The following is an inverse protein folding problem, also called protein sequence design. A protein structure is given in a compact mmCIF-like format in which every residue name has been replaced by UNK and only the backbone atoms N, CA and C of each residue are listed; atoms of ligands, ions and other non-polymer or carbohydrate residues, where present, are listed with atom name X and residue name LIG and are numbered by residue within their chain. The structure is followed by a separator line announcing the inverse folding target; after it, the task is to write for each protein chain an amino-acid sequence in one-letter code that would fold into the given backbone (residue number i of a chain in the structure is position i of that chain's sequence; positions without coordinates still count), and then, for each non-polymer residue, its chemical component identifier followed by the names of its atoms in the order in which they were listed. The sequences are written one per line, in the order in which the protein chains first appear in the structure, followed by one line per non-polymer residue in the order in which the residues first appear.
data_IF_082496926711
#
_entry.id   IF_082496926711
#
_cell.length_a   1.000
_cell.length_b   1.000
_cell.length_c   1.000
_cell.angle_alpha   90.00
_cell.angle_beta   90.00
_cell.angle_gamma   90.00
#
_symmetry.space_group_name_H-M   'P 1'
#
loop_
_entity.id
_entity.type
_entity.pdbx_description
1 polymer ?
#
# COMPACT_ATOMS: atom_id res chain seq x y z
N UNK A 1 -11.42 -2.94 -5.26
CA UNK A 1 -9.65 -2.96 -4.68
C UNK A 1 -10.44 -2.80 -3.35
N UNK A 2 -11.09 -2.37 -2.49
CA UNK A 2 -11.27 -2.23 -1.30
C UNK A 2 -11.68 -3.76 -1.15
N UNK A 3 -12.30 -4.68 -1.69
CA UNK A 3 -12.72 -5.91 -1.33
C UNK A 3 -11.73 -6.94 -1.15
N UNK A 4 -10.51 -6.69 -1.45
CA UNK A 4 -9.24 -7.43 -1.63
C UNK A 4 -9.15 -7.90 -0.51
N UNK A 5 -9.06 -7.49 0.81
CA UNK A 5 -8.44 -7.94 2.17
C UNK A 5 -9.64 -9.35 2.46
N UNK A 6 -8.36 -10.37 2.96
CA UNK A 6 -9.64 -11.82 3.07
C UNK A 6 -10.00 -11.52 4.42
N UNK A 7 -9.80 -11.42 5.51
CA UNK A 7 -10.63 -10.95 6.71
C UNK A 7 -11.33 -9.76 6.81
N UNK A 8 -11.64 -8.97 5.39
CA UNK A 8 -12.40 -7.63 5.93
C UNK A 8 -14.00 -8.18 6.00
N UNK A 9 -14.82 -7.07 6.79
CA UNK A 9 -16.14 -7.59 6.53
C UNK A 9 -17.05 -7.04 5.35
N UNK A 10 -16.29 -6.32 4.58
CA UNK A 10 -17.02 -5.42 3.45
C UNK A 10 -16.32 -6.91 2.33
N UNK A 11 -14.59 -7.43 2.37
CA UNK A 11 -14.72 -8.80 1.51
C UNK A 11 -15.68 -9.74 1.75
N UNK A 12 -15.67 -10.42 2.94
CA UNK A 12 -17.20 -10.99 3.20
C UNK A 12 -18.37 -10.98 2.88
N UNK A 13 -18.59 -10.24 3.08
CA UNK A 13 -19.99 -9.51 2.60
C UNK A 13 -20.25 -9.44 1.27
N UNK A 14 -18.88 -9.09 0.01
CA UNK A 14 -19.18 -9.24 -0.91
C UNK A 14 -19.10 -10.84 -1.73
N UNK A 15 -18.29 -11.94 -1.03
CA UNK A 15 -18.75 -13.28 -1.44
C UNK A 15 -19.42 -13.96 -0.97
N UNK A 16 -20.50 -13.37 -0.44
CA UNK A 16 -21.90 -13.87 0.39
C UNK A 16 -22.71 -13.06 -1.06
N UNK A 17 -22.58 -12.05 -1.33
CA UNK A 17 -23.28 -11.26 -2.56
C UNK A 17 -23.38 -11.91 -3.82
N UNK A 18 -21.83 -12.08 -4.33
CA UNK A 18 -21.29 -13.04 -5.50
C UNK A 18 -21.97 -14.36 -5.47
N UNK A 19 -21.83 -14.72 -4.31
CA UNK A 19 -22.82 -16.68 -3.91
C UNK A 19 -24.15 -16.45 -4.71
N UNK A 20 -25.17 -15.23 -3.93
CA UNK A 20 -26.16 -15.38 -4.57
C UNK A 20 -26.15 -14.96 -5.68
N UNK A 21 -25.13 -14.36 -6.42
CA UNK A 21 -26.02 -13.29 -7.62
C UNK A 21 -25.77 -14.37 -8.60
N UNK A 22 -26.74 -13.97 -10.41
CA UNK A 22 -26.09 -15.15 -11.16
C UNK A 22 -25.17 -14.72 -11.71
N UNK A 23 -24.66 -13.45 -11.95
CA UNK A 23 -23.60 -12.95 -12.91
C UNK A 23 -22.76 -12.32 -11.63
N UNK A 24 -21.43 -11.64 -11.56
CA UNK A 24 -20.61 -10.72 -10.86
C UNK A 24 -19.61 -10.26 -11.52
N UNK A 25 -19.79 -8.27 -11.49
CA UNK A 25 -19.04 -7.89 -12.99
C UNK A 25 -18.53 -6.84 -11.48
N UNK A 26 -17.30 -7.26 -11.52
CA UNK A 26 -15.89 -6.45 -10.86
C UNK A 26 -15.91 -5.02 -11.44
N UNK A 27 -15.99 -3.66 -11.04
CA UNK A 27 -15.78 -2.18 -11.61
C UNK A 27 -14.59 -1.96 -10.66
N UNK A 28 -13.42 -1.20 -11.38
CA UNK A 28 -11.93 -0.89 -10.33
C UNK A 28 -11.39 -0.04 -11.66
N UNK A 29 -11.30 1.28 -11.26
CA UNK A 29 -9.75 1.77 -11.29
C UNK A 29 -8.36 1.03 -11.30
N UNK A 30 -8.47 0.53 -10.22
CA UNK A 30 -6.84 -0.55 -9.72
C UNK A 30 -7.60 -1.58 -9.28
N UNK A 31 -7.43 -2.39 -10.33
CA UNK A 31 -7.81 -4.16 -10.00
C UNK A 31 -6.35 -4.53 -9.13
N UNK A 32 -5.37 -4.01 -8.98
CA UNK A 32 -4.31 -5.10 -7.89
C UNK A 32 -3.94 -3.70 -7.26
N UNK A 33 -3.40 -3.94 -5.73
CA UNK A 33 -2.73 -2.79 -5.15
C UNK A 33 -1.17 -3.39 -4.84
N UNK A 34 -0.50 -4.03 -6.03
CA UNK A 34 0.82 -4.41 -5.94
C UNK A 34 1.24 -6.01 -5.66
N UNK A 35 0.31 -6.27 -5.01
CA UNK A 35 0.64 -7.94 -4.41
C UNK A 35 -0.27 -8.44 -5.25
N UNK A 36 0.22 -9.68 -5.61
CA UNK A 36 -0.70 -11.10 -6.51
C UNK A 36 -2.04 -11.52 -5.51
N UNK A 37 -1.65 -11.35 -3.98
CA UNK A 37 -2.56 -12.22 -2.79
C UNK A 37 -3.75 -10.95 -3.16
N UNK A 38 -3.42 -10.02 -3.24
CA UNK A 38 -4.77 -8.80 -4.00
C UNK A 38 -5.80 -9.28 -4.51
N UNK A 39 -5.23 -9.69 -5.41
CA UNK A 39 -5.73 -10.46 -6.95
C UNK A 39 -6.70 -12.08 -6.36
N UNK A 40 -5.97 -12.47 -5.77
CA UNK A 40 -6.68 -14.15 -5.33
C UNK A 40 -7.51 -13.98 -4.36
N UNK A 41 -7.72 -12.88 -3.12
CA UNK A 41 -9.32 -12.89 -2.65
C UNK A 41 -10.19 -12.23 -3.42
N UNK A 42 -9.96 -11.57 -4.47
CA UNK A 42 -11.20 -11.07 -5.13
C UNK A 42 -11.56 -12.35 -6.43
N UNK A 43 -10.93 -13.02 -7.01
CA UNK A 43 -11.24 -14.32 -7.81
C UNK A 43 -11.27 -15.02 -6.94
N UNK A 44 -11.20 -15.46 -6.05
CA UNK A 44 -11.86 -16.66 -5.19
C UNK A 44 -13.48 -15.97 -4.54
N UNK A 45 -13.88 -14.74 -4.65
CA UNK A 45 -15.32 -14.36 -4.38
C UNK A 45 -15.97 -14.45 -5.75
N UNK A 46 -15.89 -13.85 -6.73
CA UNK A 46 -15.81 -13.71 -7.87
C UNK A 46 -15.98 -14.82 -9.05
N UNK A 47 -15.00 -16.03 -8.83
CA UNK A 47 -15.41 -16.93 -9.47
C UNK A 47 -14.65 -18.27 -8.80
N UNK A 48 -15.03 -18.75 -7.22
CA UNK A 48 -14.54 -19.94 -6.32
C UNK A 48 -14.26 -21.04 -7.09
N UNK A 49 -15.40 -21.38 -8.01
CA UNK A 49 -14.95 -22.30 -9.04
C UNK A 49 -14.43 -22.75 -9.60
N UNK A 50 -13.74 -21.48 -10.45
CA UNK A 50 -12.63 -21.88 -11.38
C UNK A 50 -11.07 -21.83 -10.33
N UNK A 51 -11.44 -21.02 -9.22
CA UNK A 51 -10.10 -20.80 -8.34
C UNK A 51 -9.82 -22.47 -7.72
N UNK A 52 -10.80 -23.14 -7.16
CA UNK A 52 -11.61 -24.46 -6.76
C UNK A 52 -10.68 -25.73 -7.69
N UNK A 53 -10.97 -25.23 -8.98
CA UNK A 53 -10.20 -26.62 -9.97
C UNK A 53 -9.03 -26.16 -10.61
N UNK A 54 -8.64 -25.11 -9.87
CA UNK A 54 -6.56 -24.59 -10.29
C UNK A 54 -6.31 -24.98 -9.10
N UNK A 55 -7.00 -25.88 -7.97
CA UNK A 55 -5.92 -26.36 -7.09
C UNK A 55 -6.04 -25.70 -6.03
N UNK A 56 -7.18 -24.13 -5.79
CA UNK A 56 -6.82 -23.47 -4.04
C UNK A 56 -7.90 -23.58 -3.89
N UNK A 57 -8.04 -24.59 -3.00
CA UNK A 57 -8.96 -24.56 -2.07
C UNK A 57 -8.73 -24.14 -0.55
N UNK A 58 -10.06 -23.89 -0.09
CA UNK A 58 -10.03 -23.43 1.49
C UNK A 58 -9.65 -24.74 2.28
N UNK A 59 -8.79 -24.77 3.43
CA UNK A 59 -8.45 -26.17 4.79
C UNK A 59 -10.24 -26.55 4.67
N UNK A 60 -10.08 -27.92 5.78
CA UNK A 60 -11.28 -28.01 6.60
C UNK A 60 -11.70 -26.89 7.67
N UNK A 61 -10.65 -26.22 8.04
CA UNK A 61 -11.17 -25.56 8.89
C UNK A 61 -11.99 -23.85 8.41
N UNK A 62 -12.11 -24.46 6.76
CA UNK A 62 -12.47 -22.96 6.09
C UNK A 62 -11.65 -21.57 6.05
N UNK A 63 -10.46 -21.79 6.25
CA UNK A 63 -9.15 -21.12 6.03
C UNK A 63 -8.31 -20.91 4.92
N UNK A 64 -8.41 -19.50 4.17
CA UNK A 64 -7.16 -19.73 2.92
C UNK A 64 -6.00 -19.23 2.76
N UNK A 65 -5.60 -19.12 4.04
CA UNK A 65 -4.36 -18.71 4.11
C UNK A 65 -3.10 -19.44 3.08
N UNK A 66 -3.55 -20.80 2.98
CA UNK A 66 -2.59 -21.76 2.25
C UNK A 66 -2.82 -21.78 1.03
N UNK A 67 -4.19 -21.70 0.30
CA UNK A 67 -4.87 -21.03 -0.67
C UNK A 67 -4.20 -20.25 -1.62
N UNK A 68 -3.92 -18.87 -0.54
CA UNK A 68 -3.45 -17.66 -0.97
C UNK A 68 -1.70 -17.73 -1.02
N UNK A 69 -1.41 -18.39 0.23
CA UNK A 69 0.24 -18.54 -0.40
C UNK A 69 0.55 -19.30 -1.21
N UNK A 70 -0.26 -20.54 -2.23
CA UNK A 70 0.24 -21.32 -3.09
C UNK A 70 -0.18 -20.79 -4.20
N UNK A 71 -1.07 -19.71 -4.44
CA UNK A 71 -1.65 -18.49 -5.36
C UNK A 71 -0.10 -17.70 -5.46
N UNK A 72 0.24 -17.14 -4.53
CA UNK A 72 1.56 -16.38 -4.55
C UNK A 72 2.47 -17.21 -4.99
N UNK A 73 2.95 -18.00 -4.83
CA UNK A 73 4.26 -19.07 -5.34
C UNK A 73 3.95 -19.05 -6.65
N UNK A 74 2.93 -19.29 -7.31
CA UNK A 74 2.60 -19.82 -8.59
C UNK A 74 2.51 -18.39 -9.73
N UNK A 75 1.57 -17.33 -9.16
CA UNK A 75 1.92 -16.26 -9.91
C UNK A 75 2.45 -14.69 -9.15
N UNK A 76 2.17 -15.06 -8.20
CA UNK A 76 2.91 -13.62 -7.44
C UNK A 76 4.52 -13.17 -7.53
N UNK A 77 4.86 -12.29 -7.02
CA UNK A 77 6.71 -12.17 -6.77
C UNK A 77 6.86 -12.29 -5.34
N UNK A 78 7.96 -13.75 -5.09
CA UNK A 78 8.40 -13.62 -3.47
C UNK A 78 9.97 -13.25 -3.47
N UNK A 79 10.42 -13.02 -2.18
CA UNK A 79 11.61 -12.49 -2.14
C UNK A 79 12.21 -13.32 -1.13
N UNK A 80 13.37 -13.89 -1.06
CA UNK A 80 14.08 -14.45 -0.22
C UNK A 80 14.98 -13.29 0.37
N UNK A 81 15.16 -13.10 2.16
CA UNK A 81 16.12 -12.44 2.83
C UNK A 81 16.70 -13.06 3.29
N UNK A 82 18.04 -13.00 3.10
CA UNK A 82 19.02 -13.72 3.67
C UNK A 82 19.72 -12.61 5.27
N UNK A 83 19.25 -13.48 6.24
CA UNK A 83 19.82 -12.39 7.61
C UNK A 83 21.28 -13.56 8.27
N UNK A 84 22.18 -13.23 8.35
CA UNK A 84 23.46 -13.58 9.51
C UNK A 84 22.96 -13.36 10.36
N UNK A 85 22.60 -14.22 11.35
CA UNK A 85 22.91 -14.12 13.07
C UNK A 85 23.92 -13.77 13.14
N UNK A 86 24.33 -12.27 13.44
CA UNK A 86 25.54 -11.65 14.24
C UNK A 86 25.84 -12.29 15.82
N UNK A 87 25.24 -13.03 16.14
CA UNK A 87 25.49 -13.84 17.59
C UNK A 87 27.25 -14.00 18.05
N UNK A 88 27.27 -12.56 18.16
CA UNK A 88 28.94 -12.91 18.60
C UNK A 88 29.49 -13.98 19.78
N UNK A 89 28.85 -14.63 19.99
CA UNK A 89 28.82 -16.14 21.50
C UNK A 89 29.91 -16.75 21.31
N UNK A 90 29.15 -17.80 19.73
CA UNK A 90 29.70 -18.89 19.35
C UNK A 90 30.04 -18.79 17.62
N UNK A 91 30.93 -19.16 16.81
CA UNK A 91 31.38 -18.90 15.89
C UNK A 91 31.42 -20.73 15.94
N UNK A 92 30.58 -21.40 15.50
CA UNK A 92 30.81 -23.21 15.45
C UNK A 92 31.87 -23.06 14.03
N UNK A 93 32.79 -24.15 13.66
CA UNK A 93 33.84 -25.05 12.92
C UNK A 93 32.82 -24.68 11.53
N UNK A 94 31.30 -25.01 11.68
CA UNK A 94 30.58 -24.29 10.09
C UNK A 94 30.20 -23.44 9.74
N UNK A 95 30.57 -22.18 10.24
CA UNK A 95 30.30 -20.63 9.95
C UNK A 95 29.39 -20.42 10.94
N UNK A 96 28.84 -19.33 10.40
CA UNK A 96 27.83 -18.43 10.59
C UNK A 96 26.19 -18.77 10.47
N UNK A 97 25.27 -19.24 11.07
CA UNK A 97 23.47 -19.74 10.70
C UNK A 97 22.77 -18.61 10.19
N UNK A 98 22.97 -18.78 8.82
CA UNK A 98 22.09 -18.14 7.40
C UNK A 98 20.41 -18.63 8.00
N UNK A 99 20.17 -17.63 7.83
CA UNK A 99 18.31 -17.79 8.35
C UNK A 99 17.96 -17.42 6.83
N UNK A 100 17.14 -17.58 6.14
CA UNK A 100 16.21 -17.53 5.05
C UNK A 100 14.91 -17.07 5.55
N UNK A 101 14.16 -16.26 5.10
CA UNK A 101 12.80 -15.68 5.16
C UNK A 101 12.51 -15.37 3.83
N UNK A 102 11.57 -16.06 3.30
CA UNK A 102 10.41 -15.46 2.10
C UNK A 102 9.42 -14.82 2.40
N UNK A 103 9.57 -13.26 1.92
CA UNK A 103 8.54 -12.36 2.02
C UNK A 103 7.83 -12.17 0.66
N UNK A 104 6.62 -11.38 0.63
CA UNK A 104 6.26 -11.23 -0.78
C UNK A 104 6.47 -10.27 -1.28
N UNK A 105 6.76 -9.81 -2.30
CA UNK A 105 7.14 -8.49 -3.42
C UNK A 105 5.71 -8.16 -4.04
N UNK A 106 6.15 -6.73 -4.89
CA UNK A 106 5.12 -5.86 -5.63
C UNK A 106 5.55 -7.27 -6.52
N UNK A 107 4.05 -7.23 -7.35
CA UNK A 107 4.62 -7.94 -8.35
C UNK A 107 3.47 -9.07 -9.06
N UNK A 108 2.75 -9.18 -10.42
CA UNK A 108 2.41 -10.42 -10.66
C UNK A 108 3.06 -11.47 -11.88
N UNK A 109 3.14 -12.72 -11.80
CA UNK A 109 3.61 -12.85 -12.81
C UNK A 109 3.22 -12.94 -13.99
N UNK A 110 3.62 -13.29 -15.22
CA UNK A 110 3.15 -13.23 -16.46
C UNK A 110 1.91 -14.34 -16.81
N UNK A 111 2.37 -15.54 -16.66
CA UNK A 111 1.29 -16.78 -16.15
C UNK A 111 0.24 -16.63 -15.53
N UNK A 112 0.14 -15.65 -14.21
CA UNK A 112 -1.11 -15.09 -13.50
C UNK A 112 -1.43 -14.01 -14.71
N UNK A 113 -1.16 -13.58 -14.99
CA UNK A 113 -1.91 -12.39 -16.26
C UNK A 113 -2.42 -13.01 -17.14
N UNK A 114 -2.11 -14.44 -17.84
CA UNK A 114 -2.35 -15.02 -18.79
C UNK A 114 -3.80 -15.77 -18.35
N UNK A 115 -3.63 -16.61 -17.25
CA UNK A 115 -4.39 -16.89 -16.53
C UNK A 115 -5.73 -16.93 -15.77
N UNK A 116 -5.75 -15.72 -15.02
CA UNK A 116 -6.64 -15.62 -13.76
C UNK A 116 -6.83 -13.78 -14.66
N UNK A 117 -6.29 -13.28 -15.36
CA UNK A 117 -6.97 -11.32 -15.56
C UNK A 117 -6.86 -11.64 -16.89
N UNK A 118 -6.46 -11.98 -17.91
CA UNK A 118 -7.27 -11.53 -19.56
C UNK A 118 -8.53 -12.24 -19.85
N UNK A 119 -8.62 -13.80 -19.42
CA UNK A 119 -9.86 -14.74 -19.86
C UNK A 119 -11.22 -13.58 -19.03
N UNK A 120 -10.68 -13.03 -17.70
CA UNK A 120 -12.01 -12.57 -16.85
C UNK A 120 -12.11 -10.67 -16.96
N UNK A 121 -11.09 -9.94 -17.79
CA UNK A 121 -11.17 -8.74 -17.87
C UNK A 121 -11.13 -8.57 -18.67
N UNK A 122 -12.12 -6.65 -18.75
CA UNK A 122 -11.91 -6.12 -20.18
C UNK A 122 -10.93 -5.04 -19.43
N UNK A 123 -10.41 -4.36 -20.56
CA UNK A 123 -9.40 -3.06 -20.15
C UNK A 123 -10.02 -2.34 -20.80
N UNK A 124 -10.44 -0.85 -20.51
CA UNK A 124 -11.33 -0.08 -20.57
C UNK A 124 -10.57 1.46 -20.40
N UNK A 125 -9.91 1.68 -21.07
CA UNK A 125 -9.27 3.31 -21.07
C UNK A 125 -10.38 4.63 -21.66
N UNK A 126 -10.39 5.52 -20.94
CA UNK A 126 -10.93 6.78 -20.89
C UNK A 126 -11.23 7.29 -22.35
N UNK A 127 -10.30 7.15 -23.14
CA UNK A 127 -9.89 7.01 -24.39
C UNK A 127 -10.56 6.33 -25.18
N UNK A 128 -11.47 5.04 -25.00
CA UNK A 128 -11.85 4.05 -25.60
C UNK A 128 -13.19 4.57 -25.46
N UNK A 129 -13.71 5.61 -25.00
CA UNK A 129 -15.49 5.71 -24.19
C UNK A 129 -15.60 6.29 -24.97
N UNK A 130 -15.32 7.22 -26.69
CA UNK A 130 -15.62 7.79 -27.52
C UNK A 130 -15.21 9.17 -27.22
N UNK A 131 -14.15 10.02 -28.64
CA UNK A 131 -13.73 11.36 -28.17
C UNK A 131 -14.42 12.47 -27.94
N UNK A 132 -15.82 12.17 -27.98
CA UNK A 132 -16.60 13.61 -27.16
C UNK A 132 -17.40 13.26 -25.99
N UNK A 133 -17.10 12.45 -25.27
CA UNK A 133 -17.60 12.10 -23.85
C UNK A 133 -17.18 12.92 -22.48
N UNK A 134 -15.61 13.99 -22.93
CA UNK A 134 -15.02 14.05 -21.86
C UNK A 134 -14.65 15.85 -22.23
N UNK A 135 -14.76 16.91 -21.85
CA UNK A 135 -14.24 17.63 -22.32
C UNK A 135 -12.86 18.28 -23.11
N UNK A 136 -11.95 18.97 -23.23
CA UNK A 136 -10.97 18.78 -23.49
C UNK A 136 -10.00 19.46 -22.26
N UNK A 137 -8.77 18.29 -21.55
CA UNK A 137 -8.03 18.65 -20.34
C UNK A 137 -7.16 19.06 -21.43
N UNK A 138 -6.52 20.13 -20.45
CA UNK A 138 -5.10 20.77 -20.55
C UNK A 138 -4.65 20.64 -18.66
N UNK A 139 -3.78 20.31 -18.31
CA UNK A 139 -2.88 20.33 -17.46
C UNK A 139 -1.43 21.06 -17.02
N UNK A 140 -2.13 22.52 -16.22
CA UNK A 140 -0.94 23.79 -16.20
C UNK A 140 -0.63 23.51 -14.86
N UNK A 141 0.95 23.34 -14.92
CA UNK A 141 1.49 23.65 -13.52
C UNK A 141 1.56 24.25 -12.87
N UNK A 142 1.46 25.27 -12.37
CA UNK A 142 1.78 26.89 -11.85
C UNK A 142 2.50 26.66 -10.48
N UNK A 143 3.57 27.18 -10.54
CA UNK A 143 4.46 27.01 -9.54
C UNK A 143 4.25 28.61 -8.78
N UNK A 144 3.98 28.30 -7.38
CA UNK A 144 3.62 29.31 -6.78
C UNK A 144 4.99 29.51 -5.46
N UNK A 145 5.85 30.27 -4.82
CA UNK A 145 6.45 30.76 -4.42
C UNK A 145 5.71 30.96 -3.23
N UNK A 146 6.48 30.50 -1.89
CA UNK A 146 5.97 30.94 -0.96
C UNK A 146 6.23 32.05 -0.08
N UNK A 147 5.40 32.68 0.38
CA UNK A 147 5.89 34.10 0.80
C UNK A 147 6.98 34.20 2.42
N UNK A 148 7.66 35.29 2.31
CA UNK A 148 9.07 34.92 3.52
C UNK A 148 9.07 34.48 4.42
N UNK A 149 7.89 34.93 5.66
CA UNK A 149 7.47 34.05 6.56
C UNK A 149 6.81 33.03 6.42
N UNK A 150 6.23 32.90 5.55
CA UNK A 150 5.87 31.14 5.52
C UNK A 150 7.06 30.12 5.13
N UNK A 151 7.87 30.69 4.30
CA UNK A 151 9.10 30.11 3.72
C UNK A 151 9.96 29.55 4.75
N UNK A 152 10.13 30.93 5.74
CA UNK A 152 11.11 30.64 7.19
C UNK A 152 10.53 29.53 8.01
N UNK A 153 9.07 30.07 8.26
CA UNK A 153 8.34 28.82 9.30
C UNK A 153 8.78 27.58 8.39
N UNK A 154 7.78 27.19 7.68
CA UNK A 154 8.62 25.51 6.50
C UNK A 154 9.46 25.52 6.94
N UNK A 155 10.83 25.74 6.57
CA UNK A 155 12.14 25.61 6.51
C UNK A 155 12.15 25.02 7.77
N UNK A 156 12.03 26.42 9.33
CA UNK A 156 12.44 25.66 10.45
C UNK A 156 11.49 24.53 11.16
N UNK A 157 10.32 24.10 10.28
CA UNK A 157 9.54 23.03 10.56
C UNK A 157 9.83 21.50 9.75
N UNK A 158 10.57 21.93 8.63
CA UNK A 158 10.92 20.83 8.17
C UNK A 158 12.62 20.29 8.23
N UNK A 159 13.32 21.44 8.70
CA UNK A 159 14.68 20.65 9.73
C UNK A 159 14.13 20.00 11.22
N UNK A 160 13.48 20.65 11.56
CA UNK A 160 13.27 19.67 12.76
C UNK A 160 12.43 18.73 12.72
N UNK A 161 11.90 18.52 12.51
CA UNK A 161 11.04 17.14 11.99
C UNK A 161 11.78 16.22 10.71
N UNK A 162 12.46 16.80 9.93
CA UNK A 162 13.99 15.59 9.45
C UNK A 162 15.29 15.37 10.25
N UNK A 163 15.28 15.80 11.16
CA UNK A 163 16.45 15.56 12.37
C UNK A 163 15.49 14.61 13.00
N UNK A 164 14.35 14.99 13.63
CA UNK A 164 13.87 13.77 14.27
C UNK A 164 13.43 12.54 13.91
N UNK A 165 12.81 12.79 12.07
CA UNK A 165 13.45 11.19 11.86
C UNK A 165 14.43 10.55 11.16
N UNK A 166 15.39 11.22 11.14
CA UNK A 166 16.57 10.41 11.01
C UNK A 166 17.39 10.20 12.49
N UNK A 167 16.85 10.70 13.67
CA UNK A 167 17.05 9.89 14.73
C UNK A 167 16.58 8.72 15.22
N UNK A 168 15.12 8.46 14.35
CA UNK A 168 13.93 7.83 14.41
C UNK A 168 14.79 6.62 13.89
N UNK A 169 14.98 6.83 12.13
CA UNK A 169 15.31 5.58 11.36
C UNK A 169 16.72 5.12 11.98
N UNK A 170 17.76 5.93 12.82
CA UNK A 170 19.02 5.47 12.98
C UNK A 170 19.00 4.02 13.78
N UNK A 171 17.52 4.41 14.67
CA UNK A 171 17.39 3.33 15.87
C UNK A 171 16.37 2.20 14.85
N UNK A 172 16.24 2.28 13.91
CA UNK A 172 15.32 1.47 12.88
C UNK A 172 13.81 1.70 13.22
N UNK A 173 13.88 3.09 13.69
CA UNK A 173 11.91 3.28 14.08
C UNK A 173 11.43 3.69 12.91
N UNK A 174 10.37 3.32 11.72
CA UNK A 174 9.81 4.18 10.97
C UNK A 174 8.13 4.93 11.06
N UNK A 175 8.07 4.73 12.76
CA UNK A 175 6.76 5.56 13.10
C UNK A 175 6.76 6.47 12.73
N UNK A 176 7.61 7.99 12.22
CA UNK A 176 7.54 9.10 11.80
C UNK A 176 7.69 9.40 10.90
N UNK A 177 7.56 8.32 9.51
CA UNK A 177 8.23 8.78 8.29
C UNK A 177 6.49 9.39 7.59
N UNK A 178 5.55 8.54 8.10
CA UNK A 178 3.86 8.67 7.39
C UNK A 178 3.64 9.84 8.02
N UNK A 179 3.72 10.72 9.62
CA UNK A 179 3.46 11.54 10.72
C UNK A 179 4.43 12.88 9.57
N UNK A 180 5.46 12.91 9.69
CA UNK A 180 6.49 13.95 8.98
C UNK A 180 6.12 14.33 7.34
N UNK A 181 6.23 12.64 6.44
CA UNK A 181 5.79 13.41 5.55
C UNK A 181 4.76 14.12 4.78
N UNK A 182 3.33 13.66 6.33
CA UNK A 182 1.99 13.86 5.76
C UNK A 182 1.80 15.60 6.64
N UNK A 183 2.66 15.94 7.35
CA UNK A 183 2.61 16.94 7.80
C UNK A 183 3.74 18.09 6.52
N UNK A 184 3.95 17.76 6.15
CA UNK A 184 5.65 18.69 5.22
C UNK A 184 4.75 18.65 4.09
N UNK A 185 3.68 17.47 3.99
CA UNK A 185 2.79 17.99 1.82
C UNK A 185 1.40 18.73 2.91
N UNK A 186 1.20 18.63 3.66
CA UNK A 186 -0.62 19.07 4.50
C UNK A 186 0.02 20.90 4.66
N UNK A 187 1.03 20.68 5.28
CA UNK A 187 1.42 22.34 6.38
C UNK A 187 1.08 23.94 5.03
N UNK A 188 1.97 23.79 3.61
CA UNK A 188 1.83 24.68 3.34
C UNK A 188 0.63 25.20 2.50
N UNK A 189 -0.12 24.07 2.49
CA UNK A 189 -1.64 24.63 2.06
C UNK A 189 -2.39 24.78 3.54
N UNK A 190 -2.68 24.10 4.69
CA UNK A 190 -2.91 24.75 6.00
C UNK A 190 -2.19 25.47 6.83
N UNK A 191 -1.51 26.45 6.66
CA UNK A 191 -0.29 27.42 7.34
C UNK A 191 -1.29 28.66 7.85
N UNK A 192 -2.31 28.81 7.68
CA UNK A 192 -3.52 29.80 8.49
C UNK A 192 -3.96 29.25 10.02
N UNK A 193 -3.45 28.13 10.48
CA UNK A 193 -4.05 27.46 11.24
C UNK A 193 -2.76 27.11 11.74
N UNK A 194 -2.48 27.13 13.69
CA UNK A 194 -1.25 26.53 14.22
C UNK A 194 -1.42 25.00 14.45
N UNK A 195 -0.05 24.38 13.82
CA UNK A 195 0.11 22.93 13.71
C UNK A 195 1.18 22.45 14.79
N UNK A 196 0.79 21.10 15.69
CA UNK A 196 1.23 20.46 16.61
C UNK A 196 1.52 19.08 15.97
N UNK A 197 2.89 18.75 15.94
CA UNK A 197 2.99 17.62 15.63
C UNK A 197 3.45 16.72 17.13
N UNK A 198 3.11 15.75 17.00
CA UNK A 198 2.94 14.55 18.08
C UNK A 198 3.56 13.31 17.84
N UNK A 199 4.54 12.74 18.72
CA UNK A 199 5.12 11.66 18.08
C UNK A 199 3.85 10.42 18.26
N UNK A 200 3.91 9.53 17.05
CA UNK A 200 2.18 8.55 17.48
C UNK A 200 2.23 7.45 18.75
N UNK A 201 3.68 7.04 18.95
CA UNK A 201 3.73 5.93 20.14
C UNK A 201 3.50 7.06 21.18
N UNK A 202 4.53 8.09 21.52
CA UNK A 202 5.44 8.32 22.73
C UNK A 202 4.25 9.77 23.43
N UNK A 203 3.63 10.17 22.46
CA UNK A 203 2.44 11.06 22.41
C UNK A 203 3.18 12.03 23.03
N UNK A 204 5.29 12.22 22.92
CA UNK A 204 5.11 13.72 22.89
C UNK A 204 5.48 14.75 21.97
N UNK A 205 5.21 16.22 21.95
CA UNK A 205 4.91 17.04 20.94
C UNK A 205 6.77 17.06 20.33
N UNK A 206 6.65 16.99 19.38
CA UNK A 206 7.85 17.04 18.22
C UNK A 206 8.48 18.57 17.52
N UNK A 207 7.04 19.24 17.68
CA UNK A 207 7.26 20.55 16.78
C UNK A 207 5.78 21.36 17.23
N UNK A 208 5.85 22.59 17.01
CA UNK A 208 4.83 23.13 16.89
C UNK A 208 5.37 24.65 16.11
N UNK A 209 4.84 24.74 15.07
CA UNK A 209 4.41 26.09 14.33
C UNK A 209 3.03 26.94 14.60
N UNK A 210 3.11 28.46 14.89
CA UNK A 210 1.84 28.91 15.27
C UNK A 210 1.45 29.08 13.67
N UNK A 211 -0.13 29.45 13.68
CA UNK A 211 -0.65 29.71 12.46
C UNK A 211 0.28 31.15 11.24
N UNK A 212 0.16 30.81 10.36
CA UNK A 212 0.80 32.10 9.88
C UNK A 212 -0.46 32.91 8.92
N UNK A 213 -0.88 34.03 9.34
CA UNK A 213 -1.57 34.81 8.88
C UNK A 213 -1.35 36.05 8.20
N UNK A 214 -1.68 36.15 6.60
CA UNK A 214 -1.70 37.43 5.64
C UNK A 214 -2.70 37.97 6.08
N UNK A 215 -2.80 39.69 6.80
CA UNK A 215 -3.51 40.24 6.47
C UNK A 215 -4.23 40.30 5.18
N UNK A 216 -5.21 40.27 4.54
CA UNK A 216 -5.99 40.57 3.20
C UNK A 216 -6.26 42.06 3.60
#
# INVERSE_FOLDING_TARGET
HEYKNGGSAQGQAMGVLAAKARKCVLLTGTLMGGYGDDLFHLLFRALPGRMIEDGYRPTKSGSMTSAAMAFMRDHGVLKDIYSESKSTAHKTAKGSKVSVRTVKAPGFGPKGVLRCILPFTVFLKLKDIGGNVLPPYDEEFREVAMEADQATAYRGLSSRLTQELKQALARRDTTLLGVVLNVLLAWPDCCFRSETVVHPRTRNTLAFVPAQFNEF
#
